data_IF_693231131783
#
_entry.id   IF_693231131783
#
_cell.length_a   1.000
_cell.length_b   1.000
_cell.length_c   1.000
_cell.angle_alpha   90.00
_cell.angle_beta   90.00
_cell.angle_gamma   90.00
#
_symmetry.space_group_name_H-M   'P 1'
#
loop_
_entity.id
_entity.type
_entity.pdbx_description
1 polymer ?
#
# COMPACT_ATOMS: atom_id res chain seq x y z
N UNK A 1 -26.98 -32.31 -34.33
CA UNK A 1 -28.44 -32.57 -33.70
C UNK A 1 -28.50 -31.46 -33.09
N UNK A 2 -29.84 -30.96 -32.70
CA UNK A 2 -30.36 -29.51 -32.65
C UNK A 2 -30.58 -29.88 -31.30
N UNK A 3 -29.81 -29.40 -29.99
CA UNK A 3 -30.75 -29.68 -28.28
C UNK A 3 -31.47 -28.38 -28.08
N UNK A 4 -32.68 -28.56 -27.75
CA UNK A 4 -33.97 -28.01 -27.79
C UNK A 4 -33.96 -27.38 -26.12
N UNK A 5 -33.22 -26.42 -25.72
CA UNK A 5 -33.52 -25.88 -24.26
C UNK A 5 -35.34 -25.45 -23.77
N UNK A 6 -35.42 -26.50 -22.95
CA UNK A 6 -36.57 -26.43 -22.11
C UNK A 6 -36.31 -26.04 -20.82
N UNK A 7 -36.17 -24.96 -20.64
CA UNK A 7 -36.85 -24.49 -19.05
C UNK A 7 -37.74 -25.16 -17.86
N UNK A 8 -36.88 -25.70 -16.95
CA UNK A 8 -38.00 -25.90 -15.68
C UNK A 8 -36.73 -25.27 -14.96
N UNK A 9 -37.69 -24.27 -14.02
CA UNK A 9 -37.48 -23.69 -12.67
C UNK A 9 -36.52 -25.02 -12.06
N UNK A 10 -35.18 -24.59 -11.92
CA UNK A 10 -34.56 -25.36 -10.85
C UNK A 10 -33.83 -23.90 -10.18
N UNK A 11 -34.06 -23.55 -8.80
CA UNK A 11 -32.61 -23.16 -8.34
C UNK A 11 -31.15 -23.69 -8.30
N UNK A 12 -30.69 -23.66 -9.85
CA UNK A 12 -29.14 -23.73 -9.83
C UNK A 12 -28.08 -23.35 -9.06
N UNK A 13 -28.36 -23.50 -7.90
CA UNK A 13 -26.71 -23.04 -7.01
C UNK A 13 -25.62 -23.70 -8.21
N UNK A 14 -25.33 -22.74 -9.03
CA UNK A 14 -24.54 -23.35 -10.02
C UNK A 14 -22.85 -23.35 -8.66
N UNK A 15 -22.74 -24.56 -8.24
CA UNK A 15 -21.16 -24.39 -7.41
C UNK A 15 -19.53 -24.66 -8.89
N UNK A 16 -19.81 -23.39 -8.87
CA UNK A 16 -18.79 -23.30 -9.54
C UNK A 16 -17.56 -24.44 -8.98
N UNK A 17 -16.83 -24.51 -9.62
CA UNK A 17 -15.63 -25.27 -9.22
C UNK A 17 -14.68 -24.49 -8.92
N UNK A 18 -14.11 -24.90 -7.37
CA UNK A 18 -12.71 -24.05 -7.54
C UNK A 18 -12.08 -23.24 -8.01
N UNK A 19 -11.95 -23.99 -9.08
CA UNK A 19 -10.94 -23.73 -10.13
C UNK A 19 -11.33 -22.82 -11.09
N UNK A 20 -12.90 -22.32 -11.49
CA UNK A 20 -13.37 -21.29 -12.21
C UNK A 20 -13.13 -20.18 -11.19
N UNK A 21 -12.56 -19.99 -10.15
CA UNK A 21 -12.93 -18.48 -9.56
C UNK A 21 -11.29 -18.07 -10.00
N UNK A 22 -10.93 -16.62 -10.73
CA UNK A 22 -9.46 -16.63 -11.20
C UNK A 22 -8.76 -16.48 -9.74
N UNK A 23 -7.16 -16.79 -9.40
CA UNK A 23 -6.77 -16.58 -7.97
C UNK A 23 -6.84 -14.88 -7.78
N UNK A 24 -6.99 -14.72 -6.40
CA UNK A 24 -7.61 -12.96 -6.01
C UNK A 24 -6.01 -12.90 -5.07
N UNK A 25 -5.56 -11.79 -5.59
CA UNK A 25 -4.09 -11.03 -5.29
C UNK A 25 -4.72 -10.39 -3.90
N UNK A 26 -3.87 -11.20 -2.52
CA UNK A 26 -3.93 -10.04 -1.62
C UNK A 26 -2.73 -8.79 -1.22
N UNK A 27 -3.55 -7.78 -0.87
CA UNK A 27 -2.06 -6.86 -0.69
C UNK A 27 -2.30 -6.12 0.74
N UNK A 28 -1.50 -5.94 1.42
CA UNK A 28 -1.48 -5.01 2.43
C UNK A 28 -1.40 -3.36 2.45
N UNK A 29 -2.52 -2.96 3.04
CA UNK A 29 -2.27 -1.27 3.25
C UNK A 29 -1.11 -0.87 4.25
N UNK A 30 -0.16 -0.23 3.70
CA UNK A 30 0.51 0.57 4.53
C UNK A 30 0.58 2.05 4.53
N UNK A 31 -0.05 2.70 5.96
CA UNK A 31 -0.15 3.82 5.93
C UNK A 31 1.37 4.73 6.27
N UNK A 32 1.65 5.49 4.98
CA UNK A 32 2.74 6.52 4.75
C UNK A 32 2.79 7.71 6.21
N UNK A 33 3.18 7.08 7.13
CA UNK A 33 3.47 8.10 8.27
C UNK A 33 4.60 8.93 8.17
N UNK A 34 4.41 9.68 7.69
CA UNK A 34 6.02 10.94 6.65
C UNK A 34 5.94 12.25 7.63
N UNK A 35 5.10 11.81 8.48
CA UNK A 35 5.87 13.65 9.75
C UNK A 35 6.28 12.78 10.46
N UNK A 36 7.51 13.50 11.59
CA UNK A 36 8.50 13.30 12.29
C UNK A 36 9.35 12.45 11.30
N UNK A 37 9.25 11.68 10.09
CA UNK A 37 10.43 10.93 9.33
C UNK A 37 11.79 11.19 9.61
N UNK A 38 12.13 12.51 9.20
CA UNK A 38 13.42 13.18 9.75
C UNK A 38 13.89 13.31 10.57
N UNK A 39 13.28 12.98 11.64
CA UNK A 39 14.06 13.26 13.09
C UNK A 39 14.44 11.72 13.46
N UNK A 40 15.59 11.67 14.15
CA UNK A 40 16.06 10.71 14.72
C UNK A 40 15.21 9.33 15.17
N UNK A 41 14.13 9.56 16.12
CA UNK A 41 13.35 9.35 17.05
C UNK A 41 12.26 8.75 15.44
N UNK A 42 11.76 9.03 14.75
CA UNK A 42 10.33 8.44 14.02
C UNK A 42 9.43 8.87 14.65
N UNK A 43 8.95 9.45 15.62
CA UNK A 43 8.23 9.40 16.91
C UNK A 43 6.63 8.73 16.31
N UNK A 44 6.20 9.52 15.14
CA UNK A 44 4.83 9.45 14.51
C UNK A 44 4.43 7.95 14.27
N UNK A 45 5.66 7.54 13.43
CA UNK A 45 5.75 6.05 13.08
C UNK A 45 5.70 4.74 13.86
N UNK A 46 6.75 5.24 15.22
CA UNK A 46 6.88 4.69 16.71
C UNK A 46 5.15 4.03 16.88
N UNK A 47 4.61 5.69 16.99
CA UNK A 47 2.91 5.27 18.13
C UNK A 47 2.36 4.72 16.92
N UNK A 48 2.61 4.58 15.67
CA UNK A 48 1.70 3.74 14.95
C UNK A 48 1.84 2.51 14.93
N UNK A 49 3.11 1.97 14.84
CA UNK A 49 3.36 0.51 15.45
C UNK A 49 4.75 0.11 14.28
N UNK A 50 5.32 1.30 13.64
CA UNK A 50 6.00 0.69 12.70
C UNK A 50 7.27 1.25 13.77
N UNK A 51 8.24 0.16 13.92
CA UNK A 51 9.39 0.42 15.03
C UNK A 51 11.04 0.72 14.19
N UNK A 52 10.14 2.08 13.29
CA UNK A 52 11.51 2.28 13.02
C UNK A 52 12.03 3.79 13.47
N UNK A 53 13.47 3.63 13.21
CA UNK A 53 14.22 4.58 13.87
C UNK A 53 15.81 4.98 12.56
N UNK A 54 16.48 5.88 13.52
CA UNK A 54 17.96 6.05 12.94
C UNK A 54 19.13 4.82 13.85
N UNK A 55 18.76 4.00 12.29
CA UNK A 55 19.52 2.47 12.80
C UNK A 55 18.56 0.80 12.16
N UNK A 56 17.41 1.46 12.88
CA UNK A 56 16.29 0.02 13.09
C UNK A 56 15.24 0.67 11.70
N UNK A 57 15.03 -0.47 10.79
CA UNK A 57 14.36 -0.36 9.60
C UNK A 57 12.99 -1.23 10.06
N UNK A 58 11.64 -0.35 10.15
CA UNK A 58 10.51 -0.93 10.78
C UNK A 58 9.63 -1.17 9.93
N UNK A 59 10.26 -1.43 8.86
CA UNK A 59 9.30 -1.86 7.75
C UNK A 59 9.80 -3.15 7.27
N UNK A 60 11.07 -3.61 7.23
CA UNK A 60 12.08 -5.07 7.11
C UNK A 60 11.21 -6.00 7.21
N UNK A 61 10.61 -6.54 8.20
CA UNK A 61 9.95 -7.50 8.76
C UNK A 61 8.26 -8.13 8.16
N UNK A 62 7.79 -6.39 7.89
CA UNK A 62 6.74 -6.51 7.24
C UNK A 62 6.71 -6.40 5.94
N UNK A 63 7.78 -6.61 5.45
CA UNK A 63 8.21 -7.11 3.92
C UNK A 63 8.41 -8.30 3.95
N UNK A 64 9.41 -9.04 4.32
CA UNK A 64 9.40 -10.19 4.74
C UNK A 64 7.99 -11.30 5.05
N UNK A 65 7.39 -10.90 5.95
CA UNK A 65 6.20 -11.78 5.99
C UNK A 65 5.37 -11.10 4.44
N UNK A 66 5.49 -10.27 4.08
CA UNK A 66 4.52 -10.50 3.26
C UNK A 66 5.06 -11.24 1.46
N UNK A 67 6.19 -11.35 1.92
CA UNK A 67 7.17 -12.09 0.62
C UNK A 67 6.75 -13.36 0.59
N UNK A 68 6.60 -13.98 2.27
CA UNK A 68 6.31 -15.22 2.70
C UNK A 68 5.30 -15.83 2.19
N UNK A 69 4.20 -14.52 2.69
CA UNK A 69 2.82 -15.27 1.67
C UNK A 69 1.90 -14.73 0.66
N UNK A 70 3.20 -14.13 -0.29
CA UNK A 70 3.12 -13.86 -1.66
C UNK A 70 1.80 -12.25 -1.59
N UNK A 71 1.94 -11.87 -0.59
CA UNK A 71 1.41 -10.91 -0.36
C UNK A 71 1.85 -9.71 -0.84
N UNK A 72 0.81 -8.57 -1.55
CA UNK A 72 1.76 -7.32 -2.58
C UNK A 72 1.40 -6.75 -1.14
N UNK A 73 1.91 -5.30 -1.66
CA UNK A 73 1.76 -4.18 -0.58
C UNK A 73 1.34 -2.98 -1.42
N UNK A 74 0.62 -2.21 -0.32
CA UNK A 74 -0.35 -0.97 -1.40
C UNK A 74 0.02 0.54 0.14
N UNK A 75 0.94 1.23 -0.58
CA UNK A 75 1.30 2.43 -0.17
C UNK A 75 0.46 3.83 -0.01
N UNK A 76 0.65 4.48 1.03
CA UNK A 76 -0.49 5.83 0.61
C UNK A 76 0.54 6.81 0.47
N UNK A 77 0.52 8.19 0.49
CA UNK A 77 0.75 8.95 0.60
C UNK A 77 2.09 9.43 -1.20
N UNK A 78 1.52 8.35 -1.89
CA UNK A 78 2.43 8.43 -2.84
C UNK A 78 2.72 10.06 -3.96
N UNK A 79 2.04 10.73 -3.96
CA UNK A 79 1.31 11.97 -4.32
C UNK A 79 2.26 13.06 -3.56
N UNK A 80 2.93 13.08 -2.67
CA UNK A 80 3.35 14.26 -1.94
C UNK A 80 5.18 14.31 -1.80
N UNK A 81 5.36 15.53 -1.68
CA UNK A 81 6.49 16.11 -2.07
C UNK A 81 7.25 16.57 -0.54
N UNK A 82 8.20 16.73 -0.01
CA UNK A 82 9.11 16.79 0.65
C UNK A 82 8.84 18.09 1.25
N UNK A 83 8.90 19.45 -0.05
CA UNK A 83 8.22 20.77 -0.21
C UNK A 83 7.18 21.08 0.14
N UNK A 84 6.06 20.17 0.50
CA UNK A 84 4.79 20.85 0.07
C UNK A 84 4.34 20.64 1.91
N UNK A 85 5.36 20.35 3.34
CA UNK A 85 4.58 20.67 4.62
C UNK A 85 5.49 21.61 4.98
N UNK A 86 5.25 22.28 6.14
CA UNK A 86 5.86 22.76 7.40
C UNK A 86 7.08 21.86 7.78
N UNK A 87 7.89 22.88 8.11
CA UNK A 87 9.39 22.23 8.54
C UNK A 87 9.47 22.14 9.74
N UNK A 88 8.73 22.59 10.91
CA UNK A 88 8.11 21.90 12.06
C UNK A 88 7.54 20.93 11.84
N UNK A 89 6.68 20.25 11.01
CA UNK A 89 6.55 18.73 11.07
C UNK A 89 7.55 17.56 10.59
N UNK A 90 8.75 17.97 9.97
CA UNK A 90 9.86 17.10 10.03
C UNK A 90 9.35 15.99 9.28
N UNK A 91 8.64 16.49 7.99
CA UNK A 91 7.75 15.23 7.22
C UNK A 91 9.09 15.13 6.19
N UNK A 92 9.00 13.59 6.10
CA UNK A 92 9.82 12.71 4.70
C UNK A 92 9.15 12.19 3.94
N UNK A 93 7.58 12.34 3.31
CA UNK A 93 6.88 10.94 2.46
C UNK A 93 8.06 10.88 1.04
N UNK A 94 9.37 11.47 0.85
CA UNK A 94 9.64 11.23 -0.34
C UNK A 94 10.52 9.63 0.26
N UNK A 95 11.37 10.54 1.85
CA UNK A 95 12.04 9.40 2.21
C UNK A 95 11.52 8.25 2.05
N UNK A 96 10.52 7.80 2.91
CA UNK A 96 9.92 7.20 3.39
C UNK A 96 9.55 6.13 2.28
N UNK A 97 9.18 6.67 1.53
CA UNK A 97 8.54 5.98 0.07
C UNK A 97 9.81 5.22 -0.62
N UNK A 98 11.20 6.29 -0.62
CA UNK A 98 12.43 5.48 -1.44
C UNK A 98 12.70 4.20 -0.31
N UNK A 99 12.79 4.30 0.88
CA UNK A 99 12.54 2.99 1.89
C UNK A 99 11.72 2.01 1.36
N UNK A 100 10.54 2.30 1.72
CA UNK A 100 9.79 0.77 1.10
C UNK A 100 9.83 0.35 -0.15
N UNK A 101 10.51 1.17 -1.42
CA UNK A 101 10.50 0.89 -2.49
C UNK A 101 11.69 -0.24 -2.71
N UNK A 102 12.54 0.13 -1.91
CA UNK A 102 13.70 -0.25 -1.70
C UNK A 102 13.58 -1.78 -0.90
N UNK A 103 12.76 -2.40 -0.19
CA UNK A 103 12.28 -3.06 0.65
C UNK A 103 11.56 -3.84 -0.35
N UNK A 104 10.69 -3.28 -0.84
CA UNK A 104 9.88 -4.13 -2.09
C UNK A 104 10.72 -4.72 -3.08
N UNK A 105 11.95 -4.16 -3.40
CA UNK A 105 13.04 -4.74 -4.37
C UNK A 105 13.63 -5.52 -3.55
N UNK A 106 14.18 -5.64 -2.42
CA UNK A 106 14.89 -6.04 -1.88
C UNK A 106 14.40 -7.82 -1.30
N UNK A 107 13.06 -7.57 -1.28
CA UNK A 107 12.02 -8.80 -0.23
C UNK A 107 11.42 -9.46 -1.74
N UNK A 108 11.58 -8.71 -2.93
CA UNK A 108 10.50 -9.21 -4.11
C UNK A 108 9.08 -9.17 -3.76
N UNK A 109 8.54 -8.07 -3.20
CA UNK A 109 7.16 -7.99 -2.52
C UNK A 109 6.59 -6.95 -4.18
N UNK A 110 5.67 -6.66 -4.43
CA UNK A 110 4.81 -5.93 -5.75
C UNK A 110 4.12 -4.65 -4.70
N UNK A 111 4.64 -3.92 -5.19
CA UNK A 111 4.62 -2.38 -4.50
C UNK A 111 3.30 -1.80 -5.47
N UNK A 112 2.24 -1.28 -4.78
CA UNK A 112 1.27 -0.65 -5.51
C UNK A 112 1.07 0.73 -4.14
N UNK A 113 0.68 2.14 -5.42
CA UNK A 113 0.53 3.19 -4.71
C UNK A 113 -0.71 3.76 -4.61
N UNK A 114 -1.46 4.71 -3.54
CA UNK A 114 -2.47 5.60 -3.40
C UNK A 114 -2.00 6.55 -2.95
N UNK A 115 -2.79 8.25 -3.08
CA UNK A 115 -2.90 9.19 -2.85
C UNK A 115 -3.15 9.35 -1.57
N UNK A 116 -2.83 10.12 -0.43
CA UNK A 116 -3.45 10.19 0.72
C UNK A 116 -4.42 11.25 0.68
N UNK A 117 -4.02 12.18 -0.50
CA UNK A 117 -5.34 13.88 -0.51
C UNK A 117 -5.72 13.51 -1.76
N UNK A 118 -7.06 13.56 -1.85
CA UNK A 118 -7.28 14.25 -3.09
C UNK A 118 -6.63 15.26 -4.17
N UNK A 119 -6.07 14.45 -5.02
CA UNK A 119 -5.32 15.61 -5.74
C UNK A 119 -5.88 15.68 -7.37
N UNK A 120 -6.34 16.87 -7.90
CA UNK A 120 -7.40 16.91 -8.68
C UNK A 120 -6.35 18.25 -10.23
N UNK A 121 -5.39 18.78 -9.46
CA UNK A 121 -4.64 19.45 -10.55
C UNK A 121 -3.36 18.53 -10.81
N UNK A 122 -2.54 18.79 -12.08
CA UNK A 122 -1.55 18.43 -12.72
C UNK A 122 -0.54 19.04 -11.65
N UNK A 123 -0.80 19.50 -10.96
CA UNK A 123 0.82 20.03 -10.25
C UNK A 123 0.85 19.68 -8.73
N UNK A 124 -0.42 18.72 -8.35
CA UNK A 124 0.26 18.31 -7.05
C UNK A 124 -0.27 19.24 -6.14
N UNK A 125 -1.18 19.19 -5.29
CA UNK A 125 -1.79 19.63 -4.18
C UNK A 125 -1.12 21.21 -3.06
N UNK A 126 -0.61 22.12 -4.00
CA UNK A 126 -0.61 23.40 -3.65
C UNK A 126 -1.46 23.89 -3.23
N UNK A 127 -2.25 24.03 -2.13
CA UNK A 127 -3.27 25.29 -1.54
C UNK A 127 -2.75 25.84 -1.03
N UNK A 128 -2.02 27.28 -1.63
CA UNK A 128 -1.63 28.32 -1.01
C UNK A 128 -3.10 28.37 -0.05
N UNK A 129 -3.14 28.73 1.75
CA UNK A 129 -3.63 29.81 2.20
C UNK A 129 -2.63 30.84 2.84
#
# INVERSE_FOLDING_TARGET
TTATATTTDANVTTTLSPSLVAPVNLSLKLAGIHWWFMTRCHAAELTAGYFNSQGQNGYDDVMSLCAHHQVHVTITCIEMSDEQHPLEAKCGPQGLLRQLRLLGSKYGVQLSGENALAVFSSGGGGGGG
#
